data_IF_345791120955
#
_entry.id   IF_345791120955
#
_cell.length_a   1.000
_cell.length_b   1.000
_cell.length_c   1.000
_cell.angle_alpha   90.00
_cell.angle_beta   90.00
_cell.angle_gamma   90.00
#
_symmetry.space_group_name_H-M   'P 1'
#
loop_
_entity.id
_entity.type
_entity.pdbx_description
1 polymer ?
#
# COMPACT_ATOMS: atom_id res chain seq x y z
N UNK A 1 -0.67 -14.21 7.21
CA UNK A 1 -1.16 -12.55 7.63
C UNK A 1 -2.65 -12.02 7.74
N UNK A 2 -2.92 -12.11 5.89
CA UNK A 2 -4.80 -11.85 5.86
C UNK A 2 -5.61 -12.99 6.95
N UNK A 3 -5.56 -13.78 6.68
CA UNK A 3 -6.47 -14.83 7.81
C UNK A 3 -6.32 -14.31 9.08
N UNK A 4 -5.44 -13.90 9.85
CA UNK A 4 -5.04 -13.14 10.88
C UNK A 4 -6.16 -11.72 11.20
N UNK A 5 -5.87 -10.80 10.45
CA UNK A 5 -6.80 -9.52 9.72
C UNK A 5 -8.28 -9.87 9.83
N UNK A 6 -8.40 -11.02 8.92
CA UNK A 6 -10.21 -11.36 8.49
C UNK A 6 -10.62 -11.86 9.93
N UNK A 7 -10.12 -12.14 10.70
CA UNK A 7 -10.48 -12.84 12.16
C UNK A 7 -10.20 -11.57 13.56
N UNK A 8 -10.03 -10.89 13.04
CA UNK A 8 -9.61 -9.23 13.98
C UNK A 8 -8.82 -9.18 14.64
N UNK A 9 -7.44 -9.90 14.31
CA UNK A 9 -6.11 -9.87 15.04
C UNK A 9 -5.70 -8.05 14.34
N UNK A 10 -4.74 -7.58 15.08
CA UNK A 10 -4.46 -6.39 14.44
C UNK A 10 -3.15 -6.45 13.60
N UNK A 11 -2.48 -6.51 12.60
CA UNK A 11 -1.45 -6.73 12.38
C UNK A 11 -0.67 -5.94 11.49
N UNK A 12 0.39 -5.75 11.15
CA UNK A 12 1.33 -5.47 10.93
C UNK A 12 2.15 -5.85 10.31
N UNK A 13 3.14 -5.64 9.16
CA UNK A 13 4.14 -6.17 8.24
C UNK A 13 4.77 -5.64 6.93
N UNK A 14 5.96 -5.72 6.53
CA UNK A 14 6.62 -4.91 5.48
C UNK A 14 6.61 -6.16 4.10
N UNK A 15 6.12 -5.65 3.21
CA UNK A 15 6.58 -6.20 1.63
C UNK A 15 7.67 -5.06 0.54
N UNK A 16 8.00 -5.98 -0.05
CA UNK A 16 9.16 -4.98 -1.21
C UNK A 16 7.76 -4.42 -2.42
N UNK A 17 7.51 -3.44 -2.60
CA UNK A 17 6.54 -3.15 -3.29
C UNK A 17 6.73 -1.27 -3.62
N UNK A 18 6.73 -0.85 -4.63
CA UNK A 18 7.03 0.68 -5.34
C UNK A 18 5.91 1.42 -5.55
N UNK A 19 4.71 0.70 -5.35
CA UNK A 19 3.51 1.00 -5.43
C UNK A 19 2.43 0.33 -4.63
N UNK A 20 0.98 0.99 -4.77
CA UNK A 20 -0.37 -0.48 -4.93
C UNK A 20 -0.37 -0.93 -5.73
N UNK A 21 -0.42 -0.88 -7.07
CA UNK A 21 -0.65 -1.99 -8.31
C UNK A 21 0.32 -2.78 -7.92
N UNK A 22 1.85 -2.79 -7.45
CA UNK A 22 2.95 -3.40 -7.32
C UNK A 22 2.98 -4.61 -6.13
N UNK A 23 1.86 -4.05 -5.21
CA UNK A 23 1.88 -4.84 -4.11
C UNK A 23 0.41 -5.52 -3.87
N UNK A 24 -0.67 -5.48 -4.54
CA UNK A 24 -1.52 -6.42 -4.94
C UNK A 24 -1.27 -7.21 -5.99
N UNK A 25 -0.66 -7.02 -7.04
CA UNK A 25 0.39 -8.36 -7.49
C UNK A 25 0.81 -9.43 -6.97
N UNK A 26 1.77 -8.83 -6.48
CA UNK A 26 2.64 -9.74 -5.36
C UNK A 26 1.84 -10.54 -4.41
N UNK A 27 0.71 -10.02 -4.18
CA UNK A 27 0.02 -10.81 -3.05
C UNK A 27 -0.90 -11.97 -3.95
N UNK A 28 -1.10 -11.38 -4.55
CA UNK A 28 -2.24 -12.58 -5.40
C UNK A 28 -1.24 -13.60 -6.27
N UNK A 29 -0.13 -13.19 -6.62
CA UNK A 29 0.13 -14.47 -7.08
C UNK A 29 1.43 -15.16 -6.38
N UNK A 30 1.41 -16.49 -6.90
CA UNK A 30 2.85 -17.02 -6.35
C UNK A 30 3.73 -16.19 -5.75
N UNK A 31 4.51 -16.48 -4.54
CA UNK A 31 4.25 -17.62 -3.60
C UNK A 31 3.26 -17.33 -2.67
N UNK A 32 2.86 -16.09 -2.76
CA UNK A 32 1.58 -16.07 -1.74
C UNK A 32 0.49 -16.05 -1.72
N UNK A 33 -0.29 -16.00 -2.88
CA UNK A 33 -1.60 -16.52 -3.39
C UNK A 33 -2.32 -16.38 -2.85
N UNK A 34 -2.24 -14.74 -2.24
CA UNK A 34 -3.84 -14.77 -1.29
C UNK A 34 -4.58 -13.69 -2.08
N UNK A 35 -6.00 -14.54 -2.14
CA UNK A 35 -7.34 -14.16 -2.35
C UNK A 35 -7.91 -13.23 -2.38
N UNK A 36 -7.64 -12.37 -3.50
CA UNK A 36 -8.35 -10.56 -3.54
C UNK A 36 -9.93 -10.08 -2.63
N UNK A 37 -10.38 -11.40 -2.47
CA UNK A 37 -11.40 -10.87 -1.20
C UNK A 37 -10.56 -10.09 0.40
N UNK A 38 -9.54 -11.36 0.58
CA UNK A 38 -8.56 -10.82 1.53
C UNK A 38 -8.60 -9.63 1.75
N UNK A 39 -8.04 -8.98 0.49
CA UNK A 39 -7.39 -7.50 0.75
C UNK A 39 -8.13 -6.26 1.11
N UNK A 40 -9.25 -6.30 1.42
CA UNK A 40 -10.21 -5.45 1.94
C UNK A 40 -10.13 -5.39 3.71
N UNK A 41 -9.59 -6.71 4.25
CA UNK A 41 -9.40 -6.75 5.49
C UNK A 41 -8.06 -5.54 5.92
N UNK A 42 -7.33 -5.49 4.74
CA UNK A 42 -6.32 -4.74 5.16
C UNK A 42 -6.21 -3.56 4.94
N UNK A 43 -6.30 -2.02 6.05
CA UNK A 43 -7.09 -0.74 6.33
C UNK A 43 -5.96 0.08 5.57
N UNK A 44 -4.66 0.21 5.95
CA UNK A 44 -3.50 1.40 5.27
C UNK A 44 -2.32 0.28 5.07
N UNK A 45 -2.56 1.34 3.87
CA UNK A 45 -0.34 1.41 2.52
C UNK A 45 0.06 2.04 2.92
N UNK A 46 1.71 2.12 3.08
CA UNK A 46 2.54 3.10 3.59
C UNK A 46 3.61 2.60 2.64
N UNK A 47 3.27 3.74 1.58
CA UNK A 47 4.47 3.55 0.42
C UNK A 47 6.02 4.08 0.70
N UNK A 48 6.86 3.82 1.33
CA UNK A 48 8.46 4.20 1.25
C UNK A 48 8.93 4.53 0.22
N UNK A 49 9.69 5.51 0.08
CA UNK A 49 11.04 5.67 -0.82
C UNK A 49 12.16 5.91 -0.38
N UNK A 50 13.65 5.74 -1.29
CA UNK A 50 14.54 6.27 -1.25
C UNK A 50 15.22 6.90 -2.06
N UNK A 51 15.01 8.52 -1.88
CA UNK A 51 15.01 9.31 -3.41
C UNK A 51 16.09 10.39 -3.29
N UNK A 52 16.50 10.95 -4.31
CA UNK A 52 17.19 12.12 -4.27
C UNK A 52 16.95 13.57 -3.91
N UNK A 53 16.76 14.67 -3.04
CA UNK A 53 16.27 15.51 -2.81
C UNK A 53 17.55 16.57 -2.67
N UNK A 54 17.35 17.37 -3.54
CA UNK A 54 19.00 18.23 -3.42
C UNK A 54 20.56 17.40 -3.80
N UNK A 55 21.29 17.51 -3.03
CA UNK A 55 22.33 17.00 -2.73
C UNK A 55 22.19 15.56 -1.85
N UNK A 56 20.96 15.03 -1.41
CA UNK A 56 21.05 14.18 0.02
C UNK A 56 20.44 13.24 -0.87
N UNK A 57 20.72 11.90 -0.37
CA UNK A 57 19.98 10.50 -0.79
C UNK A 57 18.99 10.63 0.86
N UNK A 58 17.72 10.88 0.61
CA UNK A 58 16.54 11.02 1.75
C UNK A 58 15.70 9.88 1.91
N UNK A 59 15.33 9.40 2.90
CA UNK A 59 14.28 8.40 2.97
C UNK A 59 12.62 9.47 3.40
N UNK A 60 11.43 8.97 2.57
CA UNK A 60 10.18 9.49 2.38
C UNK A 60 9.45 8.60 2.35
N UNK A 61 8.24 8.80 3.54
CA UNK A 61 6.93 8.51 3.01
C UNK A 61 6.57 8.80 1.59
N UNK A 62 6.38 8.09 0.21
CA UNK A 62 6.08 8.22 -1.07
C UNK A 62 4.26 9.02 -0.65
N UNK A 63 3.55 7.77 -0.50
CA UNK A 63 2.40 7.96 -0.10
C UNK A 63 1.87 7.05 1.53
N UNK A 64 0.53 7.64 1.51
CA UNK A 64 -0.53 6.65 2.64
C UNK A 64 -1.54 7.17 2.13
N UNK A 65 -2.18 5.40 2.31
CA UNK A 65 -3.51 5.43 1.37
C UNK A 65 -4.34 4.34 2.23
N UNK A 66 -5.67 4.36 2.08
CA UNK A 66 -6.33 3.86 2.75
C UNK A 66 -7.23 2.65 1.77
N UNK A 67 -7.62 1.18 2.06
CA UNK A 67 -8.09 0.49 1.61
C UNK A 67 -9.54 0.87 2.18
N UNK A 68 -10.02 1.02 1.06
CA UNK A 68 -12.29 1.48 1.22
C UNK A 68 -13.06 -0.10 1.16
N UNK A 69 -12.39 -0.80 0.09
CA UNK A 69 -12.99 -2.00 -0.30
C UNK A 69 -12.77 -2.17 -1.94
N UNK A 70 -13.61 -2.69 -2.53
CA UNK A 70 -13.65 -3.16 -3.92
C UNK A 70 -14.75 -2.62 -4.72
N UNK A 71 -14.51 -2.59 -6.36
CA UNK A 71 -15.59 -2.19 -6.49
C UNK A 71 -16.48 -3.58 -7.62
N UNK A 72 -17.32 -4.03 -7.18
CA UNK A 72 -18.13 -4.99 -7.25
C UNK A 72 -17.80 -5.53 -8.81
N UNK A 73 -17.98 -4.18 -9.79
CA UNK A 73 -17.89 -4.97 -11.74
C UNK A 73 -16.58 -4.86 -11.59
N UNK A 74 -15.54 -4.25 -11.62
CA UNK A 74 -14.31 -4.51 -11.77
C UNK A 74 -13.17 -5.16 -11.24
N UNK A 75 -13.87 -5.77 -10.12
CA UNK A 75 -13.00 -6.02 -8.96
C UNK A 75 -11.76 -5.58 -8.61
N UNK A 76 -11.71 -3.87 -9.16
CA UNK A 76 -10.73 -3.21 -8.72
C UNK A 76 -10.33 -2.46 -7.24
N UNK A 77 -9.67 -2.42 -6.86
CA UNK A 77 -9.48 -2.10 -5.35
C UNK A 77 -9.60 -0.63 -5.13
N UNK A 78 -10.51 0.01 -4.32
CA UNK A 78 -10.40 0.94 -3.98
C UNK A 78 -9.56 1.67 -3.22
N UNK A 79 -9.78 2.48 -3.48
CA UNK A 79 -8.38 3.23 -2.39
C UNK A 79 -8.72 4.90 -2.34
N UNK A 80 -8.41 5.36 -1.20
CA UNK A 80 -8.44 6.80 -0.56
C UNK A 80 -6.59 7.12 -0.13
N UNK A 81 -6.56 7.81 -0.93
CA UNK A 81 -5.06 8.43 -0.32
C UNK A 81 -5.25 9.90 0.12
N UNK A 82 -4.75 9.55 1.35
CA UNK A 82 -5.01 10.90 2.75
C UNK A 82 -3.63 11.18 3.42
N UNK A 83 -2.56 10.65 2.02
CA UNK A 83 -1.01 11.79 2.30
C UNK A 83 -0.15 11.55 0.81
N UNK A 84 0.26 12.61 0.45
CA UNK A 84 1.17 12.73 -0.39
C UNK A 84 2.55 13.31 -0.56
N UNK A 85 3.18 12.78 -0.95
CA UNK A 85 4.74 13.68 -1.24
C UNK A 85 5.47 14.41 -2.70
N UNK A 86 5.52 15.50 -2.31
CA UNK A 86 5.76 16.50 -3.48
C UNK A 86 7.28 16.40 -3.52
N UNK A 87 8.09 15.54 -4.16
CA UNK A 87 9.39 15.44 -4.31
C UNK A 87 10.00 16.66 -4.68
N UNK A 88 9.44 17.15 -5.52
CA UNK A 88 10.12 18.81 -6.27
C UNK A 88 10.36 20.11 -4.79
N UNK A 89 9.37 19.97 -4.23
CA UNK A 89 9.10 21.03 -3.13
C UNK A 89 9.69 20.06 -1.50
N UNK A 90 10.16 19.02 -1.94
CA UNK A 90 10.27 18.33 -0.65
C UNK A 90 9.13 18.30 1.02
N UNK A 91 8.18 18.15 0.08
CA UNK A 91 6.76 18.48 0.95
C UNK A 91 5.63 17.57 1.24
N UNK A 92 5.05 17.84 2.45
CA UNK A 92 3.46 16.60 2.48
C UNK A 92 2.76 17.50 1.34
N UNK A 93 1.43 16.95 0.73
CA UNK A 93 0.33 17.75 0.54
C UNK A 93 -0.72 16.92 1.55
#
# INVERSE_FOLDING_TARGET
>A
MFQAMATGHTTYSTMHADSVKSMVNRLENPPINTPRILLSALKNVIIQVQARSGNAVVRRIKQILEIVGFEPETNELITNTVYEWDAGKDKFL
#
